data_IF_745663724387
#
_entry.id   IF_745663724387
#
_cell.length_a   1.000
_cell.length_b   1.000
_cell.length_c   1.000
_cell.angle_alpha   90.00
_cell.angle_beta   90.00
_cell.angle_gamma   90.00
#
_symmetry.space_group_name_H-M   'P 1'
#
loop_
_entity.id
_entity.type
_entity.pdbx_description
1 polymer ?
#
# COMPACT_ATOMS: atom_id res chain seq x y z
N UNK A 1 -29.36 -29.15 -2.45
CA UNK A 1 -28.57 -28.03 -2.06
C UNK A 1 -28.47 -26.56 -2.43
N UNK A 2 -28.61 -25.61 -1.44
CA UNK A 2 -28.69 -24.19 -1.80
C UNK A 2 -27.61 -23.81 -2.53
N UNK A 3 -27.97 -23.23 -3.92
CA UNK A 3 -26.98 -22.61 -5.08
C UNK A 3 -25.99 -21.38 -4.24
N UNK A 4 -24.72 -21.56 -3.82
CA UNK A 4 -24.07 -20.35 -3.65
C UNK A 4 -23.99 -19.00 -4.46
N UNK A 5 -24.29 -17.86 -3.98
CA UNK A 5 -25.27 -16.90 -4.80
C UNK A 5 -23.50 -16.82 -5.26
N UNK A 6 -23.11 -16.28 -6.52
CA UNK A 6 -21.73 -16.11 -6.77
C UNK A 6 -21.50 -13.99 -6.80
N UNK A 7 -20.80 -13.42 -6.24
CA UNK A 7 -21.20 -12.20 -6.46
C UNK A 7 -20.43 -11.44 -8.11
N UNK A 8 -20.31 -10.53 -8.40
CA UNK A 8 -20.17 -9.99 -9.93
C UNK A 8 -19.09 -9.76 -9.77
N UNK A 9 -17.88 -10.08 -10.70
CA UNK A 9 -16.24 -9.45 -10.94
C UNK A 9 -16.54 -7.95 -10.48
N UNK A 10 -15.49 -7.30 -9.71
CA UNK A 10 -16.07 -5.94 -9.12
C UNK A 10 -16.98 -5.63 -7.90
N UNK A 11 -17.77 -6.30 -7.48
CA UNK A 11 -18.44 -6.33 -6.48
C UNK A 11 -17.68 -6.42 -5.25
N UNK A 12 -16.76 -7.18 -4.97
CA UNK A 12 -16.31 -7.45 -3.78
C UNK A 12 -15.21 -6.66 -3.41
N UNK A 13 -14.43 -6.13 -4.34
CA UNK A 13 -13.29 -5.31 -4.87
C UNK A 13 -13.80 -3.79 -4.04
N UNK A 14 -15.18 -3.51 -4.80
CA UNK A 14 -15.92 -1.77 -4.40
C UNK A 14 -16.20 -2.04 -3.08
N UNK A 15 -16.79 -3.36 -2.52
CA UNK A 15 -17.01 -3.48 -1.22
C UNK A 15 -15.41 -3.07 0.11
N UNK A 16 -14.45 -4.05 -0.18
CA UNK A 16 -13.31 -3.59 0.58
C UNK A 16 -12.65 -2.17 0.13
N UNK A 17 -13.11 -1.26 -0.76
CA UNK A 17 -12.53 -0.36 -1.08
C UNK A 17 -13.06 0.67 -0.34
N UNK A 18 -14.75 0.83 -0.13
CA UNK A 18 -15.50 1.25 0.96
C UNK A 18 -15.27 1.32 2.07
N UNK A 19 -14.84 -0.11 2.66
CA UNK A 19 -13.93 -0.98 4.40
C UNK A 19 -13.32 0.24 4.40
N UNK A 20 -12.06 0.12 3.56
CA UNK A 20 -10.47 0.55 4.12
C UNK A 20 -10.47 2.08 3.88
N UNK A 21 -11.20 2.74 2.61
CA UNK A 21 -11.68 4.21 3.43
C UNK A 21 -12.48 4.53 4.91
N UNK A 22 -12.82 3.97 4.84
CA UNK A 22 -13.69 4.20 6.02
C UNK A 22 -12.77 4.03 7.27
N UNK A 23 -12.05 3.11 7.20
CA UNK A 23 -10.82 2.40 8.17
C UNK A 23 -9.94 4.14 8.71
N UNK A 24 -9.12 3.66 10.05
CA UNK A 24 -7.57 4.01 10.03
C UNK A 24 -6.93 2.96 10.65
N UNK A 25 -7.30 1.96 10.27
CA UNK A 25 -6.41 0.82 10.70
C UNK A 25 -5.15 0.58 9.50
N UNK A 26 -4.37 0.18 10.23
CA UNK A 26 -2.86 -0.20 9.46
C UNK A 26 -3.20 -2.10 8.62
N UNK A 27 -2.69 -1.99 7.39
CA UNK A 27 -2.90 -2.95 6.85
C UNK A 27 -1.90 -4.09 6.74
N UNK A 28 -0.96 -3.38 7.30
CA UNK A 28 0.33 -4.55 7.03
C UNK A 28 0.50 -5.03 8.29
N UNK A 29 1.21 -6.05 8.26
CA UNK A 29 1.00 -7.19 9.57
C UNK A 29 2.50 -6.68 10.26
N UNK A 30 1.84 -6.03 11.48
CA UNK A 30 2.50 -5.11 12.73
C UNK A 30 4.46 -6.12 12.14
N UNK A 31 4.26 -7.49 12.80
CA UNK A 31 5.77 -8.17 12.72
C UNK A 31 6.25 -8.33 11.68
N UNK A 32 5.80 -8.81 10.17
CA UNK A 32 6.67 -8.40 9.43
C UNK A 32 7.16 -7.22 9.05
N UNK A 33 6.28 -6.16 9.06
CA UNK A 33 6.93 -5.00 8.87
C UNK A 33 8.15 -4.29 9.43
N UNK A 34 7.83 -4.69 11.20
CA UNK A 34 9.20 -4.69 12.71
C UNK A 34 10.63 -5.28 11.45
N UNK A 35 10.14 -6.01 11.13
CA UNK A 35 11.35 -7.59 10.55
C UNK A 35 12.18 -6.52 9.38
N UNK A 36 11.27 -6.29 8.67
CA UNK A 36 11.46 -5.58 7.72
C UNK A 36 12.51 -4.10 7.85
N UNK A 37 12.03 -3.30 8.83
CA UNK A 37 12.44 -1.99 9.14
C UNK A 37 13.99 -2.86 9.93
N UNK A 38 14.01 -3.91 10.63
CA UNK A 38 15.11 -4.32 11.63
C UNK A 38 16.23 -4.61 10.27
N UNK A 39 15.83 -5.72 9.61
CA UNK A 39 16.37 -6.12 8.08
C UNK A 39 17.19 -4.61 7.75
N UNK A 40 16.75 -3.90 6.81
CA UNK A 40 17.22 -2.71 6.63
C UNK A 40 17.67 -1.51 6.99
N UNK A 41 18.11 -1.47 8.37
CA UNK A 41 18.53 -0.79 9.44
C UNK A 41 19.41 -1.68 9.53
N UNK A 42 19.93 -2.87 9.46
CA UNK A 42 21.30 -3.78 9.65
C UNK A 42 22.12 -3.46 8.74
N UNK A 43 22.04 -3.21 7.25
CA UNK A 43 22.58 -2.65 6.41
C UNK A 43 23.02 -1.15 6.61
N UNK A 44 22.81 -0.25 7.42
CA UNK A 44 23.08 1.36 7.62
C UNK A 44 23.62 0.87 9.34
N UNK A 45 23.61 0.40 10.05
CA UNK A 45 24.39 0.13 11.00
C UNK A 45 24.05 -1.21 11.99
N UNK A 46 25.09 -1.88 12.30
CA UNK A 46 24.91 -2.91 13.69
C UNK A 46 24.31 -2.43 14.81
N UNK A 47 23.33 -3.72 15.73
CA UNK A 47 23.22 -3.46 17.02
C UNK A 47 21.92 -1.98 17.17
N UNK A 48 21.44 -1.89 16.51
CA UNK A 48 20.05 -0.78 16.96
C UNK A 48 19.20 -0.93 17.44
N UNK A 49 18.31 -0.59 18.21
CA UNK A 49 17.28 -0.48 18.86
C UNK A 49 16.35 0.75 18.91
N UNK A 50 15.31 -0.33 18.87
CA UNK A 50 14.15 0.52 18.31
C UNK A 50 12.81 0.69 19.09
N UNK A 51 12.74 2.08 19.68
CA UNK A 51 11.64 2.02 20.35
C UNK A 51 9.68 1.75 19.27
N UNK A 52 9.29 1.11 20.29
CA UNK A 52 8.37 0.52 19.86
C UNK A 52 7.68 1.79 18.87
N UNK A 53 7.02 3.01 19.53
CA UNK A 53 6.65 3.89 18.81
C UNK A 53 7.28 4.89 17.43
N UNK A 54 8.85 4.17 17.34
CA UNK A 54 9.55 4.47 16.06
C UNK A 54 8.99 3.68 15.40
N UNK A 55 9.00 2.14 15.26
CA UNK A 55 8.45 0.97 14.19
C UNK A 55 6.75 1.50 13.65
N UNK A 56 5.98 1.86 14.45
CA UNK A 56 4.86 2.54 14.64
C UNK A 56 5.09 3.71 13.52
N UNK A 57 5.45 4.66 14.12
CA UNK A 57 5.85 5.53 13.13
C UNK A 57 6.60 5.80 11.56
N UNK A 58 7.13 4.96 11.52
CA UNK A 58 7.74 4.43 10.09
C UNK A 58 6.55 3.72 9.55
N UNK A 59 5.53 2.69 10.46
CA UNK A 59 4.51 1.85 9.67
C UNK A 59 3.58 3.26 9.48
N UNK A 60 3.03 3.95 9.91
CA UNK A 60 2.22 5.19 9.37
C UNK A 60 2.86 5.72 8.39
N UNK A 61 4.03 6.12 8.31
CA UNK A 61 4.26 6.86 7.32
C UNK A 61 4.58 6.05 6.44
N UNK A 62 5.17 4.54 6.17
CA UNK A 62 5.09 3.77 4.86
C UNK A 62 3.74 3.30 4.18
N UNK A 63 2.52 3.32 4.94
CA UNK A 63 1.08 2.97 4.81
C UNK A 63 0.61 4.18 4.15
N UNK A 64 0.83 4.97 4.64
CA UNK A 64 0.61 6.52 3.68
C UNK A 64 0.78 6.72 2.57
N UNK A 65 2.18 6.77 2.32
CA UNK A 65 2.57 6.85 1.42
C UNK A 65 2.68 6.47 -0.23
N UNK A 66 2.29 4.40 0.19
CA UNK A 66 1.96 3.84 -0.62
C UNK A 66 0.53 4.05 -0.88
N UNK A 67 -0.66 4.41 0.07
CA UNK A 67 -2.20 4.88 -0.48
C UNK A 67 -2.36 5.74 -1.49
N UNK A 68 -1.53 7.35 -1.11
CA UNK A 68 -1.17 8.30 -1.81
C UNK A 68 -0.61 7.98 -3.01
N UNK A 69 0.57 6.77 -3.09
CA UNK A 69 0.69 6.25 -4.64
C UNK A 69 0.03 5.60 -5.42
N UNK A 70 -1.06 4.33 -4.74
CA UNK A 70 -2.03 4.03 -5.12
C UNK A 70 -2.85 5.01 -6.18
N UNK A 71 -3.42 6.13 -5.58
CA UNK A 71 -4.21 6.71 -5.76
C UNK A 71 -3.86 7.74 -7.00
N UNK A 72 -2.51 8.23 -7.11
CA UNK A 72 -1.66 8.64 -8.40
C UNK A 72 -1.65 7.27 -9.81
N UNK A 73 -1.51 6.64 -8.87
CA UNK A 73 -1.05 5.16 -9.93
C UNK A 73 -2.66 4.90 -10.68
N UNK A 74 -3.63 4.60 -9.79
CA UNK A 74 -5.30 4.55 -10.60
C UNK A 74 -5.27 5.96 -11.14
N UNK A 75 -5.34 7.09 -11.15
CA UNK A 75 -5.39 7.82 -11.95
C UNK A 75 -4.41 7.95 -13.16
N UNK A 76 -3.72 6.91 -13.17
CA UNK A 76 -2.68 6.88 -14.79
C UNK A 76 -3.15 5.67 -15.51
N UNK A 77 -3.67 4.38 -14.57
CA UNK A 77 -4.22 3.88 -15.29
C UNK A 77 -5.94 4.34 -16.10
N UNK A 78 -6.72 5.15 -15.06
CA UNK A 78 -7.87 5.60 -15.92
C UNK A 78 -7.95 6.72 -16.64
N UNK A 79 -6.74 7.59 -16.78
CA UNK A 79 -6.06 8.05 -17.57
C UNK A 79 -5.28 7.39 -19.04
N UNK A 80 -5.29 6.38 -19.06
CA UNK A 80 -5.02 5.08 -20.36
C UNK A 80 -6.21 4.42 -20.30
N UNK A 81 -7.42 5.06 -19.98
CA UNK A 81 -8.54 4.21 -20.18
C UNK A 81 -8.37 2.47 -19.73
N UNK A 82 -8.01 2.42 -18.85
CA UNK A 82 -8.26 0.83 -18.01
C UNK A 82 -8.89 1.07 -16.35
N UNK A 83 -8.58 -0.13 -16.14
CA UNK A 83 -9.18 -0.59 -14.64
C UNK A 83 -8.01 -1.39 -13.72
N UNK A 84 -7.58 -1.77 -14.76
CA UNK A 84 -6.02 -2.53 -13.74
C UNK A 84 -4.82 -1.42 -13.50
N UNK A 85 -4.53 -1.32 -12.77
CA UNK A 85 -3.47 -0.49 -12.28
C UNK A 85 -1.93 -1.81 -12.77
N UNK A 86 -0.91 -1.15 -13.33
CA UNK A 86 -0.30 -1.96 -13.95
C UNK A 86 1.57 -1.03 -13.20
N UNK A 87 2.52 -1.65 -13.50
CA UNK A 87 3.52 -0.98 -13.29
C UNK A 87 3.95 0.14 -14.07
N UNK A 88 3.72 -0.04 -15.54
CA UNK A 88 4.19 1.60 -15.53
C UNK A 88 3.20 2.67 -15.59
N UNK A 89 1.93 2.49 -14.23
CA UNK A 89 1.16 3.51 -13.97
C UNK A 89 2.24 3.97 -12.96
N UNK A 90 2.55 2.95 -12.15
CA UNK A 90 3.80 3.04 -10.66
C UNK A 90 4.36 4.14 -10.91
N UNK A 91 5.59 3.55 -12.37
CA UNK A 91 6.53 4.54 -12.94
C UNK A 91 6.47 6.24 -13.61
N UNK A 92 5.36 6.15 -14.17
CA UNK A 92 4.59 7.17 -14.37
C UNK A 92 4.29 8.39 -13.10
N UNK A 93 3.69 7.49 -12.06
CA UNK A 93 2.88 8.34 -11.02
C UNK A 93 4.38 9.26 -10.49
N UNK A 94 5.13 8.15 -10.22
CA UNK A 94 6.93 8.40 -9.32
C UNK A 94 7.80 9.75 -9.99
N UNK A 95 7.70 9.35 -11.32
CA UNK A 95 8.22 9.76 -12.14
C UNK A 95 7.75 11.53 -12.35
N UNK A 96 6.17 11.61 -12.33
CA UNK A 96 5.67 13.14 -12.13
C UNK A 96 6.03 13.67 -10.86
N UNK A 97 5.47 12.54 -9.81
CA UNK A 97 5.94 13.81 -8.80
C UNK A 97 7.43 13.85 -8.20
N UNK A 98 8.78 13.58 -9.30
CA UNK A 98 9.88 13.58 -9.01
C UNK A 98 10.94 13.07 -7.95
N UNK A 99 9.69 11.91 -7.30
CA UNK A 99 10.48 10.76 -6.70
C UNK A 99 11.98 9.94 -7.80
N UNK A 100 12.57 10.53 -8.39
CA UNK A 100 13.73 9.39 -9.22
C UNK A 100 13.99 8.00 -8.03
N UNK A 101 13.82 7.83 -9.00
CA UNK A 101 14.66 6.40 -9.37
C UNK A 101 15.83 6.86 -9.86
#
# INVERSE_FOLDING_TARGET
MKKTTRYRPGVLALREIRKYQKSTELLIRKLPFQRLVKEIAQEVKSDLKFQTQAILALQEAAEAFLVGLFEDTNLCAIHAKRVTIMPKDIQLARRLRGERT
#
